data_IF_403434625772
#
_entry.id   IF_403434625772
#
_cell.length_a   1.000
_cell.length_b   1.000
_cell.length_c   1.000
_cell.angle_alpha   90.00
_cell.angle_beta   90.00
_cell.angle_gamma   90.00
#
_symmetry.space_group_name_H-M   'P 1'
#
loop_
_entity.id
_entity.type
_entity.pdbx_description
1 polymer ?
#
# COMPACT_ATOMS: atom_id res chain seq x y z
N UNK A 1 28.74 9.44 0.31
CA UNK A 1 28.61 10.81 -0.69
C UNK A 1 28.39 10.45 -1.75
N UNK A 2 28.84 9.34 -2.66
CA UNK A 2 27.81 8.49 -4.04
C UNK A 2 26.82 8.69 -4.23
N UNK A 3 26.20 7.88 -2.63
CA UNK A 3 24.53 7.74 -2.66
C UNK A 3 23.49 8.64 -2.73
N UNK A 4 24.24 10.16 -2.97
CA UNK A 4 23.77 11.34 -2.97
C UNK A 4 23.48 11.98 -4.83
N UNK A 5 24.14 11.29 -5.00
CA UNK A 5 23.93 11.79 -6.79
C UNK A 5 22.99 11.57 -7.26
N UNK A 6 21.83 12.40 -7.59
CA UNK A 6 21.29 12.14 -8.59
C UNK A 6 20.77 10.77 -9.92
N UNK A 7 22.01 11.05 -10.53
CA UNK A 7 22.18 9.79 -11.20
C UNK A 7 22.27 8.35 -10.33
N UNK A 8 22.85 8.46 -9.44
CA UNK A 8 22.93 7.26 -8.32
C UNK A 8 21.82 6.83 -8.16
N UNK A 9 21.33 7.77 -7.88
CA UNK A 9 19.56 7.33 -6.74
C UNK A 9 18.51 7.15 -8.01
N UNK A 10 18.86 7.59 -9.21
CA UNK A 10 17.52 6.88 -10.25
C UNK A 10 17.91 5.52 -10.51
N UNK A 11 18.93 5.21 -10.44
CA UNK A 11 19.74 3.83 -11.09
C UNK A 11 19.37 2.63 -10.06
N UNK A 12 19.28 3.54 -9.01
CA UNK A 12 19.21 2.28 -7.52
C UNK A 12 17.91 1.96 -7.24
N UNK A 13 16.83 3.50 -7.45
CA UNK A 13 15.33 3.40 -7.89
C UNK A 13 14.71 2.29 -8.90
N UNK A 14 15.49 2.37 -10.34
CA UNK A 14 14.99 1.82 -11.25
C UNK A 14 15.38 0.23 -10.66
N UNK A 15 16.62 0.19 -10.87
CA UNK A 15 17.10 -1.47 -10.09
C UNK A 15 16.47 -1.83 -9.03
N UNK A 16 15.74 -1.23 -8.17
CA UNK A 16 15.05 -1.93 -6.96
C UNK A 16 13.50 -1.98 -7.41
N UNK A 17 12.73 -1.17 -8.28
CA UNK A 17 11.98 -1.37 -9.02
C UNK A 17 11.72 -2.73 -10.13
N UNK A 18 12.43 -2.64 -11.04
CA UNK A 18 12.74 -3.60 -11.93
C UNK A 18 13.15 -5.38 -11.20
N UNK A 19 13.33 -5.37 -9.99
CA UNK A 19 13.88 -6.35 -9.39
C UNK A 19 12.42 -6.54 -8.54
N UNK A 20 11.69 -6.14 -7.91
CA UNK A 20 10.54 -6.70 -7.86
C UNK A 20 9.32 -6.89 -8.13
N UNK A 21 9.36 -6.16 -9.30
CA UNK A 21 8.50 -6.27 -10.65
C UNK A 21 9.19 -7.39 -11.25
N UNK A 22 10.34 -7.90 -11.39
CA UNK A 22 10.73 -9.13 -11.79
C UNK A 22 10.64 -10.47 -11.03
N UNK A 23 10.99 -10.32 -9.16
CA UNK A 23 10.51 -11.30 -8.96
C UNK A 23 9.08 -11.46 -8.10
N UNK A 24 8.04 -10.56 -8.25
CA UNK A 24 6.61 -10.69 -7.65
C UNK A 24 5.76 -10.61 -8.88
N UNK A 25 6.24 -10.25 -10.34
CA UNK A 25 5.02 -10.30 -11.75
C UNK A 25 4.53 -8.87 -11.13
N UNK A 26 4.71 -7.77 -10.54
CA UNK A 26 3.94 -6.63 -10.40
C UNK A 26 4.49 -5.47 -11.50
N UNK A 27 3.26 -4.83 -11.71
CA UNK A 27 3.58 -3.41 -12.48
C UNK A 27 3.79 -2.17 -11.73
N UNK A 28 4.90 -2.44 -11.34
CA UNK A 28 5.73 -0.77 -10.09
C UNK A 28 6.37 -0.05 -10.44
N UNK A 29 6.04 1.39 -10.65
CA UNK A 29 7.08 1.97 -11.30
C UNK A 29 7.18 3.51 -10.25
N UNK A 30 8.07 3.80 -10.32
CA UNK A 30 8.50 5.29 -9.39
C UNK A 30 9.35 6.28 -9.75
N UNK A 31 8.91 7.44 -10.57
CA UNK A 31 9.37 8.71 -10.69
C UNK A 31 10.50 9.20 -10.42
N UNK A 32 10.30 9.06 -8.76
CA UNK A 32 11.48 9.74 -8.19
C UNK A 32 11.96 8.97 -6.73
N UNK A 33 13.47 9.08 -6.62
CA UNK A 33 14.20 8.22 -5.82
C UNK A 33 15.05 9.02 -5.06
N UNK A 34 14.84 9.26 -3.56
CA UNK A 34 15.95 10.21 -3.02
C UNK A 34 16.46 9.33 -1.63
N UNK A 35 17.65 9.10 -1.52
CA UNK A 35 18.31 8.05 -0.35
C UNK A 35 18.97 8.94 0.37
N UNK A 36 19.22 9.52 1.86
CA UNK A 36 19.84 10.13 2.53
C UNK A 36 20.81 8.73 3.01
N UNK A 37 22.20 9.69 3.45
CA UNK A 37 23.39 9.07 3.72
C UNK A 37 22.40 8.12 5.21
N UNK A 38 21.72 8.95 6.10
CA UNK A 38 21.11 8.19 7.45
C UNK A 38 19.94 7.16 7.08
N UNK A 39 19.29 6.62 5.80
CA UNK A 39 18.49 5.77 6.08
C UNK A 39 16.96 6.15 5.54
N UNK A 40 16.94 7.54 5.25
CA UNK A 40 15.61 8.07 4.84
C UNK A 40 15.88 7.70 3.56
N UNK A 41 14.36 7.44 3.09
CA UNK A 41 14.36 7.36 1.63
C UNK A 41 12.99 7.90 1.37
N UNK A 42 13.10 8.80 0.28
CA UNK A 42 11.94 9.53 -0.20
C UNK A 42 11.32 9.07 -1.83
N UNK A 43 10.11 8.67 -1.51
CA UNK A 43 9.63 8.53 -3.31
C UNK A 43 8.69 8.95 -3.50
N UNK A 44 9.33 9.98 -4.76
CA UNK A 44 7.92 10.18 -5.59
C UNK A 44 7.15 9.97 -6.81
N UNK A 45 6.16 9.70 -6.94
CA UNK A 45 5.56 9.18 -7.93
C UNK A 45 5.06 7.61 -8.20
N UNK A 46 4.97 7.03 -6.74
CA UNK A 46 4.69 5.70 -6.75
C UNK A 46 3.90 5.08 -7.45
N UNK A 47 3.83 4.17 -8.67
CA UNK A 47 2.46 3.82 -9.61
C UNK A 47 2.45 2.45 -9.44
N UNK A 48 1.22 1.82 -9.23
CA UNK A 48 0.97 0.63 -9.25
C UNK A 48 -0.01 0.27 -9.72
N UNK A 49 0.20 -1.05 -11.29
CA UNK A 49 -1.15 -0.82 -11.89
C UNK A 49 -1.10 -2.33 -12.02
N UNK A 50 -2.71 -2.55 -12.04
CA UNK A 50 -3.25 -3.63 -11.70
C UNK A 50 -3.31 -4.74 -13.14
N UNK A 51 -3.86 -5.75 -13.11
CA UNK A 51 -3.37 -6.92 -14.30
C UNK A 51 -4.37 -6.27 -15.38
N UNK A 52 -4.96 -4.87 -15.44
CA UNK A 52 -5.72 -4.65 -16.88
C UNK A 52 -5.06 -3.20 -16.83
N UNK A 53 -3.57 -2.91 -16.14
CA UNK A 53 -2.73 -1.99 -16.81
C UNK A 53 -3.73 -0.69 -16.61
N UNK A 54 -4.79 -1.03 -15.81
CA UNK A 54 -5.05 0.54 -14.90
C UNK A 54 -4.54 0.31 -13.33
N UNK A 55 -4.44 1.77 -13.08
CA UNK A 55 -4.04 1.82 -11.21
C UNK A 55 -5.15 1.60 -10.46
N UNK A 56 -4.01 0.99 -9.84
CA UNK A 56 -4.16 0.61 -8.33
C UNK A 56 -4.43 1.23 -7.37
N UNK A 57 -2.35 1.71 -7.20
CA UNK A 57 -2.13 3.08 -6.21
C UNK A 57 -1.41 3.37 -6.65
N UNK A 58 -1.65 4.48 -6.69
CA UNK A 58 -0.71 6.04 -6.77
C UNK A 58 -0.62 6.90 -5.31
N UNK A 59 1.08 7.21 -5.12
CA UNK A 59 1.42 7.82 -3.72
C UNK A 59 2.06 9.04 -4.62
N UNK A 60 1.60 10.26 -4.34
CA UNK A 60 2.68 11.13 -4.93
C UNK A 60 3.72 11.57 -3.94
N UNK A 61 3.95 11.19 -2.48
CA UNK A 61 4.91 11.33 -1.83
C UNK A 61 5.28 10.48 -1.24
N UNK A 62 6.18 9.37 -0.89
CA UNK A 62 6.04 8.59 -0.01
C UNK A 62 7.09 8.85 0.74
N UNK A 63 8.03 8.71 1.83
CA UNK A 63 9.01 8.60 2.48
C UNK A 63 8.60 7.65 4.11
N UNK A 64 10.14 7.01 4.31
CA UNK A 64 9.85 6.40 5.07
C UNK A 64 11.44 6.15 5.43
N UNK A 65 12.08 5.22 6.45
CA UNK A 65 13.46 5.28 7.09
C UNK A 65 13.31 3.73 7.35
N UNK A 66 14.51 3.61 6.95
CA UNK A 66 14.84 1.79 6.69
C UNK A 66 15.61 1.50 8.30
N UNK A 67 15.79 0.74 9.01
CA UNK A 67 15.74 0.14 10.05
C UNK A 67 17.30 -0.53 9.61
N UNK A 68 17.69 -1.12 9.13
CA UNK A 68 18.77 -1.53 8.70
C UNK A 68 18.92 -2.39 7.32
N UNK A 69 20.23 -1.44 6.84
CA UNK A 69 21.33 -1.17 5.51
C UNK A 69 21.22 -2.94 5.09
N UNK A 70 21.65 -3.84 5.88
CA UNK A 70 21.65 -5.20 5.89
C UNK A 70 20.43 -5.87 5.39
N UNK A 71 19.46 -5.47 5.56
CA UNK A 71 17.88 -6.20 5.56
C UNK A 71 17.94 -5.16 3.72
N UNK A 72 18.19 -4.35 2.95
CA UNK A 72 17.98 -3.49 1.70
C UNK A 72 18.10 -4.75 0.51
N UNK A 73 18.62 -5.48 0.63
CA UNK A 73 19.30 -6.81 -0.38
C UNK A 73 18.52 -8.11 -0.01
N UNK A 74 17.57 -8.18 0.89
CA UNK A 74 15.97 -8.83 1.36
C UNK A 74 15.15 -8.43 1.00
N UNK A 75 14.95 -8.23 -0.69
CA UNK A 75 13.36 -7.58 -0.86
C UNK A 75 12.28 -8.16 -0.31
N UNK A 76 12.53 -9.44 0.05
CA UNK A 76 11.15 -10.28 0.44
C UNK A 76 11.11 -10.17 1.65
N UNK A 77 11.63 -8.99 2.20
CA UNK A 77 11.34 -8.75 3.93
C UNK A 77 12.00 -6.96 4.35
N UNK A 78 11.18 -6.17 3.70
CA UNK A 78 11.15 -5.18 3.75
C UNK A 78 10.90 -4.61 5.36
N UNK A 79 11.31 -4.07 6.12
CA UNK A 79 11.37 -3.61 7.62
C UNK A 79 11.42 -2.07 7.88
N UNK A 80 10.08 -1.42 7.63
CA UNK A 80 10.30 0.39 7.95
C UNK A 80 9.86 0.34 9.42
N UNK A 81 10.34 2.05 9.55
CA UNK A 81 10.06 2.43 10.63
C UNK A 81 9.03 2.97 11.32
N UNK A 82 9.18 4.17 10.31
CA UNK A 82 8.01 4.71 9.97
C UNK A 82 7.49 5.43 8.69
N UNK A 83 6.12 5.28 8.11
CA UNK A 83 6.41 5.36 6.61
C UNK A 83 5.41 6.59 6.51
N UNK A 84 5.22 7.53 5.94
CA UNK A 84 4.60 8.62 5.66
C UNK A 84 4.16 9.12 3.88
N UNK A 85 3.24 9.02 4.15
CA UNK A 85 2.35 8.65 2.40
C UNK A 85 1.38 10.33 1.94
N UNK A 86 1.79 10.44 1.44
CA UNK A 86 0.95 11.87 1.18
C UNK A 86 -0.15 11.72 0.05
N UNK A 87 -1.30 12.01 -0.65
CA UNK A 87 -2.06 11.84 -1.69
C UNK A 87 -1.80 10.18 -1.96
N UNK A 88 -2.28 9.26 -1.32
CA UNK A 88 -2.27 8.14 -2.05
C UNK A 88 -3.94 7.49 -2.53
N UNK A 89 -4.17 7.02 -3.63
CA UNK A 89 -4.95 6.54 -4.89
C UNK A 89 -5.31 5.48 -4.55
N UNK A 90 -5.96 4.54 -3.99
CA UNK A 90 -6.10 3.58 -4.24
C UNK A 90 -7.64 3.33 -4.53
N UNK A 91 -7.43 2.53 -5.80
CA UNK A 91 -8.44 1.78 -6.35
C UNK A 91 -8.95 0.51 -6.56
N UNK A 92 -9.38 -0.10 -6.00
CA UNK A 92 -10.06 -1.45 -5.94
C UNK A 92 -11.31 -1.42 -6.73
N UNK A 93 -10.86 -2.33 -7.98
CA UNK A 93 -11.74 -3.09 -8.81
C UNK A 93 -12.07 -4.38 -8.89
N UNK A 94 -13.53 -4.68 -8.96
CA UNK A 94 -14.10 -5.88 -9.66
C UNK A 94 -14.34 -5.41 -10.96
N UNK A 95 -13.68 -6.24 -11.87
CA UNK A 95 -13.94 -5.74 -12.99
C UNK A 95 -15.08 -6.89 -13.49
N UNK A 96 -15.87 -5.97 -14.77
CA UNK A 96 -16.78 -6.92 -15.62
C UNK A 96 -16.84 -8.64 -15.71
N UNK A 97 -17.55 -9.52 -15.36
CA UNK A 97 -17.38 -10.66 -15.53
C UNK A 97 -16.19 -11.14 -14.65
N UNK A 98 -15.54 -10.62 -13.53
CA UNK A 98 -14.64 -10.63 -12.70
C UNK A 98 -14.97 -11.30 -11.63
N UNK A 99 -14.64 -12.26 -10.42
CA UNK A 99 -15.38 -12.88 -9.47
C UNK A 99 -14.35 -12.64 -8.02
N UNK A 100 -13.10 -11.74 -8.61
CA UNK A 100 -12.02 -11.51 -7.52
C UNK A 100 -11.97 -9.92 -8.05
N UNK A 101 -11.38 -9.06 -7.10
CA UNK A 101 -10.66 -7.17 -7.76
C UNK A 101 -9.40 -7.56 -7.85
N UNK A 102 -9.32 -6.59 -8.62
CA UNK A 102 -7.55 -6.19 -8.92
C UNK A 102 -6.66 -6.52 -7.53
N UNK A 103 -7.24 -6.05 -6.30
CA UNK A 103 -5.97 -6.35 -5.14
C UNK A 103 -6.07 -7.51 -4.68
N UNK A 104 -7.08 -8.82 -5.03
CA UNK A 104 -6.94 -9.81 -5.12
C UNK A 104 -5.76 -10.67 -5.91
N UNK A 105 -5.80 -10.12 -7.04
CA UNK A 105 -5.26 -10.13 -8.59
C UNK A 105 -3.26 -10.25 -8.10
N UNK A 106 -3.47 -8.61 -6.98
CA UNK A 106 -2.19 -7.90 -7.01
C UNK A 106 -1.24 -8.83 -5.99
N UNK A 107 -2.61 -8.85 -4.62
CA UNK A 107 -1.79 -9.71 -3.92
C UNK A 107 -1.37 -11.71 -4.01
N UNK A 108 -2.29 -12.26 -4.83
CA UNK A 108 -1.89 -13.54 -5.57
C UNK A 108 -0.26 -13.65 -5.61
N UNK A 109 0.70 -12.03 -6.32
CA UNK A 109 1.90 -12.38 -6.71
C UNK A 109 2.68 -12.80 -5.33
N UNK A 110 2.34 -11.97 -4.35
CA UNK A 110 3.02 -11.99 -3.20
C UNK A 110 3.10 -13.62 -2.95
N UNK A 111 1.90 -14.52 -2.99
CA UNK A 111 1.41 -15.49 -2.27
C UNK A 111 2.55 -16.93 -3.32
N UNK A 112 2.92 -17.41 -2.42
CA UNK A 112 4.02 -18.86 -2.75
C UNK A 112 3.14 -19.66 -2.53
N UNK A 113 1.79 -19.63 -1.93
CA UNK A 113 0.84 -21.44 -1.81
C UNK A 113 1.29 -21.91 -0.88
N UNK A 114 2.41 -21.08 -0.07
CA UNK A 114 2.78 -21.72 1.52
C UNK A 114 1.67 -21.08 2.82
N UNK A 115 1.20 -22.40 3.71
CA UNK A 115 0.52 -22.15 4.74
C UNK A 115 1.68 -21.38 5.85
N UNK A 116 2.33 -21.31 5.43
CA UNK A 116 3.32 -20.99 6.59
C UNK A 116 4.72 -19.60 6.43
N UNK A 117 5.24 -19.80 4.99
CA UNK A 117 6.11 -19.03 4.65
C UNK A 117 6.01 -18.03 3.57
N UNK A 118 4.63 -17.30 3.49
CA UNK A 118 4.61 -16.56 2.41
C UNK A 118 6.21 -15.75 2.24
N UNK A 119 6.61 -15.10 0.92
CA UNK A 119 8.06 -14.70 0.19
C UNK A 119 8.24 -13.51 0.41
N UNK A 120 6.87 -13.01 0.49
CA UNK A 120 6.83 -11.50 0.84
C UNK A 120 6.65 -11.35 2.25
N UNK A 121 7.70 -10.31 2.91
CA UNK A 121 6.91 -10.01 4.55
C UNK A 121 7.44 -8.43 4.76
N UNK A 122 6.23 -7.64 5.03
CA UNK A 122 6.76 -6.03 5.04
C UNK A 122 5.87 -5.86 6.63
N UNK A 123 6.78 -5.26 7.61
CA UNK A 123 6.65 -4.73 8.77
C UNK A 123 6.77 -2.86 8.32
N UNK A 124 5.62 -2.78 9.11
CA UNK A 124 5.76 -1.18 9.83
C UNK A 124 5.65 -1.06 10.66
N UNK A 125 6.64 0.28 11.62
CA UNK A 125 5.86 0.29 13.22
C UNK A 125 4.54 1.25 13.11
N UNK A 126 4.99 2.33 12.12
CA UNK A 126 3.84 3.63 11.71
C UNK A 126 3.25 3.91 10.91
N UNK A 127 2.36 4.09 10.08
CA UNK A 127 2.32 4.35 8.58
C UNK A 127 1.06 5.72 9.39
N UNK A 128 1.13 6.86 8.38
CA UNK A 128 0.65 8.08 8.67
C UNK A 128 0.15 8.62 7.28
N UNK A 129 -1.17 8.58 7.32
CA UNK A 129 -1.47 8.64 5.33
C UNK A 129 -2.17 10.34 5.38
N UNK A 130 -2.18 10.96 4.27
CA UNK A 130 -2.40 12.55 4.58
C UNK A 130 -3.28 12.70 3.05
N UNK A 131 -4.58 13.72 2.90
CA UNK A 131 -4.90 13.97 1.80
C UNK A 131 -5.00 12.42 0.27
N UNK A 132 -5.85 11.66 0.75
CA UNK A 132 -5.54 10.53 0.35
C UNK A 132 -6.97 10.06 0.17
N UNK A 133 -7.18 9.32 -1.15
CA UNK A 133 -8.58 8.85 -1.80
C UNK A 133 -8.70 7.59 -1.54
N UNK A 134 -9.49 6.64 -1.48
CA UNK A 134 -9.79 5.16 -1.09
C UNK A 134 -11.06 4.90 -2.23
N UNK A 135 -11.29 4.53 -3.59
CA UNK A 135 -12.44 4.13 -3.75
C UNK A 135 -12.56 2.14 -4.35
N UNK A 136 -13.72 1.85 -4.10
CA UNK A 136 -14.14 0.73 -4.32
C UNK A 136 -15.51 0.59 -5.17
N UNK A 137 -15.05 -0.08 -6.61
CA UNK A 137 -15.77 -0.27 -7.49
C UNK A 137 -16.07 -1.71 -8.19
N UNK A 138 -17.33 -1.58 -8.52
CA UNK A 138 -17.87 -3.16 -8.46
C UNK A 138 -18.88 -3.06 -10.48
N UNK A 139 -18.44 -3.28 -11.24
CA UNK A 139 -18.61 -3.34 -12.39
C UNK A 139 -20.20 -4.39 -12.61
N UNK A 140 -19.92 -5.08 -12.43
CA UNK A 140 -21.39 -6.55 -11.81
C UNK A 140 -22.36 -5.61 -11.23
N UNK A 141 -22.56 -4.52 -10.87
CA UNK A 141 -23.47 -3.73 -10.16
C UNK A 141 -23.90 -2.96 -11.09
N UNK A 142 -25.16 -2.38 -10.91
CA UNK A 142 -25.89 -1.55 -11.88
C UNK A 142 -25.19 -0.25 -11.18
N UNK A 143 -25.05 0.30 -10.02
CA UNK A 143 -24.71 1.44 -9.45
C UNK A 143 -22.90 1.14 -9.30
N UNK A 144 -22.04 0.83 -9.77
CA UNK A 144 -20.53 0.52 -10.02
C UNK A 144 -19.80 0.92 -8.61
N UNK A 145 -20.29 2.52 -8.43
CA UNK A 145 -19.28 3.02 -7.53
C UNK A 145 -19.29 2.43 -5.70
N UNK A 146 -19.21 1.28 -5.01
CA UNK A 146 -19.70 1.15 -3.68
C UNK A 146 -19.10 2.26 -2.67
N UNK A 147 -17.98 2.04 -2.75
CA UNK A 147 -17.01 3.41 -1.82
C UNK A 147 -16.48 4.38 -2.72
N UNK A 148 -16.41 5.89 -2.12
CA UNK A 148 -15.29 6.26 -2.53
C UNK A 148 -15.24 7.94 -1.40
N UNK A 149 -14.15 7.53 -0.71
CA UNK A 149 -13.51 8.63 0.41
C UNK A 149 -12.90 9.23 -0.40
N UNK A 150 -12.75 10.63 0.01
CA UNK A 150 -12.00 11.97 0.20
C UNK A 150 -11.63 12.19 1.24
N UNK A 151 -10.65 13.00 1.37
CA UNK A 151 -9.75 13.71 2.40
C UNK A 151 -9.19 12.76 3.43
N UNK A 152 -9.13 11.39 2.60
CA UNK A 152 -8.57 10.65 3.95
C UNK A 152 -7.57 10.79 4.59
N UNK A 153 -7.41 10.61 5.72
CA UNK A 153 -6.28 10.36 6.26
C UNK A 153 -6.16 9.61 7.42
N UNK A 154 -5.12 9.00 7.77
CA UNK A 154 -4.98 7.42 8.47
C UNK A 154 -3.81 7.38 9.28
N UNK A 155 -3.71 7.36 10.54
CA UNK A 155 -2.93 6.86 11.62
C UNK A 155 -3.03 5.21 12.19
N UNK A 156 -1.97 4.59 11.41
CA UNK A 156 -2.19 3.17 11.62
C UNK A 156 -0.75 2.49 12.60
N UNK A 157 -0.98 1.40 12.84
CA UNK A 157 0.26 0.73 14.16
C UNK A 157 0.32 -0.50 13.61
N UNK A 158 1.57 -0.90 13.55
CA UNK A 158 1.83 -2.18 13.70
C UNK A 158 1.59 -3.26 12.35
N UNK A 159 1.86 -2.33 11.21
CA UNK A 159 1.60 -2.87 10.17
C UNK A 159 2.07 -4.01 9.71
N UNK A 160 1.66 -5.11 9.22
CA UNK A 160 2.06 -6.12 8.82
C UNK A 160 1.80 -6.93 7.72
N UNK A 161 2.58 -7.38 6.74
CA UNK A 161 2.37 -7.99 5.38
C UNK A 161 2.74 -9.26 5.83
N UNK A 162 1.96 -10.47 5.14
CA UNK A 162 2.63 -11.56 5.09
C UNK A 162 1.88 -12.31 4.28
N UNK A 163 2.59 -12.56 3.08
CA UNK A 163 2.02 -13.24 1.96
C UNK A 163 0.96 -12.46 1.48
N UNK A 164 -0.48 -12.83 1.21
CA UNK A 164 -1.19 -12.13 0.90
C UNK A 164 -2.64 -11.97 2.43
N UNK A 165 -1.59 -12.16 3.15
CA UNK A 165 -2.57 -11.41 4.82
C UNK A 165 -2.02 -10.43 5.08
N UNK A 166 -2.85 -9.29 6.02
CA UNK A 166 -2.75 -7.78 6.22
C UNK A 166 -3.38 -7.59 7.55
N UNK A 167 -2.11 -7.71 8.76
CA UNK A 167 -2.87 -7.13 9.79
C UNK A 167 -2.27 -5.52 10.07
N UNK A 168 -2.89 -5.05 11.07
CA UNK A 168 -2.83 -3.50 11.48
C UNK A 168 -3.64 -3.42 12.58
N UNK A 169 -3.45 -2.27 13.34
CA UNK A 169 -4.69 -1.69 14.05
C UNK A 169 -3.92 0.29 13.46
N UNK A 170 -5.68 0.44 13.51
CA UNK A 170 -6.16 1.64 12.94
C UNK A 170 -6.41 2.61 14.19
N UNK A 171 -5.56 3.24 14.50
CA UNK A 171 -5.49 4.19 15.74
C UNK A 171 -6.20 5.49 15.56
N UNK A 172 -6.23 6.00 13.77
CA UNK A 172 -7.10 7.01 13.49
C UNK A 172 -7.29 6.89 12.19
N UNK A 173 -8.64 6.67 11.80
CA UNK A 173 -9.08 7.12 10.35
C UNK A 173 -10.46 8.19 9.85
N UNK A 174 -10.10 9.11 9.05
CA UNK A 174 -10.91 9.88 8.80
C UNK A 174 -10.93 10.22 7.68
N UNK A 175 -12.27 10.35 7.47
CA UNK A 175 -12.94 10.45 5.35
C UNK A 175 -14.04 10.84 5.24
N UNK A 176 -14.15 11.66 4.05
CA UNK A 176 -15.80 11.82 3.82
C UNK A 176 -15.71 10.90 2.49
N UNK A 177 -17.48 10.45 2.75
CA UNK A 177 -17.96 9.15 1.55
C UNK A 177 -18.55 10.17 0.79
N UNK A 178 -18.70 9.47 -0.11
CA UNK A 178 -19.47 10.60 -1.93
C UNK A 178 -21.01 10.66 -1.35
N UNK A 179 -21.61 9.62 -0.64
CA UNK A 179 -23.06 9.66 -0.02
C UNK A 179 -23.17 10.40 1.68
N UNK A 180 -22.29 11.50 1.25
CA UNK A 180 -22.54 12.43 2.47
C UNK A 180 -22.03 12.19 4.00
N UNK A 181 -21.48 10.74 4.57
CA UNK A 181 -20.95 10.33 5.65
C UNK A 181 -19.56 11.35 5.63
N UNK A 182 -19.17 11.91 6.67
CA UNK A 182 -18.52 12.40 7.18
C UNK A 182 -18.15 11.20 8.18
N UNK A 183 -16.52 10.89 8.29
CA UNK A 183 -16.10 10.45 9.27
C UNK A 183 -15.01 11.00 9.95
N UNK A 184 -15.21 11.26 11.31
CA UNK A 184 -14.60 12.04 11.83
C UNK A 184 -13.27 11.32 13.13
N UNK A 185 -13.75 10.42 13.46
CA UNK A 185 -12.93 9.35 13.82
C UNK A 185 -13.20 7.87 13.54
N UNK A 186 -12.55 7.13 13.10
CA UNK A 186 -12.84 5.81 13.33
C UNK A 186 -11.20 4.96 13.99
N UNK A 187 -11.41 4.16 14.68
CA UNK A 187 -10.18 3.03 15.19
C UNK A 187 -10.60 1.69 14.94
N UNK A 188 -9.78 0.41 14.96
CA UNK A 188 -10.20 -1.03 14.71
C UNK A 188 -8.69 -1.50 14.64
N UNK A 189 -8.98 -3.08 15.03
CA UNK A 189 -8.16 -3.93 14.42
C UNK A 189 -8.79 -4.29 13.18
N UNK A 190 -8.15 -4.08 12.24
CA UNK A 190 -7.75 -4.74 11.01
C UNK A 190 -7.58 -5.81 10.67
N UNK A 191 -8.14 -6.50 9.69
CA UNK A 191 -7.52 -8.34 9.47
C UNK A 191 -7.87 -8.03 7.99
N UNK A 192 -7.35 -8.26 6.85
CA UNK A 192 -7.73 -8.58 5.49
C UNK A 192 -6.62 -10.39 5.40
N UNK A 193 -7.74 -11.02 4.73
CA UNK A 193 -7.10 -12.48 4.49
C UNK A 193 -7.88 -12.40 3.18
N UNK A 194 -7.47 -13.50 2.13
CA UNK A 194 -7.94 -13.78 0.74
C UNK A 194 -9.53 -14.26 1.02
N UNK A 195 -10.01 -14.70 2.65
CA UNK A 195 -11.49 -15.01 2.37
C UNK A 195 -12.05 -13.53 3.39
N UNK A 196 -11.55 -12.98 4.13
CA UNK A 196 -12.43 -12.13 5.18
C UNK A 196 -11.69 -10.86 4.73
N UNK A 197 -12.37 -9.65 5.17
CA UNK A 197 -12.07 -8.76 6.14
C UNK A 197 -12.75 -8.84 7.60
N UNK A 198 -11.70 -8.37 8.59
CA UNK A 198 -12.38 -7.90 9.78
C UNK A 198 -12.04 -7.08 10.30
N UNK A 199 -13.14 -6.35 10.68
CA UNK A 199 -12.84 -5.00 11.71
C UNK A 199 -13.14 -5.77 13.13
N UNK A 200 -12.61 -5.73 14.14
CA UNK A 200 -12.70 -5.74 15.60
C UNK A 200 -11.93 -4.60 16.35
N UNK A 201 -12.95 -4.50 17.80
CA UNK A 201 -12.94 -3.09 18.66
C UNK A 201 -13.43 -2.10 17.62
N UNK A 202 -14.15 -2.06 16.60
CA UNK A 202 -14.67 -0.83 16.04
C UNK A 202 -15.16 0.18 16.74
N UNK A 203 -14.67 1.71 16.90
CA UNK A 203 -15.20 2.55 17.65
C UNK A 203 -15.24 3.90 16.11
N UNK A 204 -16.32 4.17 16.07
CA UNK A 204 -16.75 5.15 14.97
C UNK A 204 -17.28 6.61 15.41
N UNK A 205 -16.97 7.69 15.31
CA UNK A 205 -17.63 9.73 15.45
C UNK A 205 -17.59 9.10 14.15
N UNK A 206 -18.97 10.40 13.63
CA UNK A 206 -19.42 11.01 12.67
C UNK A 206 -19.82 12.55 12.77
#
# INVERSE_FOLDING_TARGET
>A
MLLSLPSVQTYLGKYATDEINKSFGTNLSIGTVAITPFGSVKLGEVLVLDHHKDTLFYIKKLNTSILSFKKIYDPGHPYLKDVVMHGLDARIVNYKNEDYTNLDKFIEAFDDGSPSSGKFRMKANKMTVFNSRFRYIDENLKSPKVLDFTSLNAKIEDFFIKGANVTTFIDELTFKDHRGLEVKKLTADFTYTKKNILLEQLAMNT
#
